data_IF_754765637156
#
_entry.id   IF_754765637156
#
_cell.length_a   1.000
_cell.length_b   1.000
_cell.length_c   1.000
_cell.angle_alpha   90.00
_cell.angle_beta   90.00
_cell.angle_gamma   90.00
#
_symmetry.space_group_name_H-M   'P 1'
#
loop_
_entity.id
_entity.type
_entity.pdbx_description
1 polymer ?
#
# COMPACT_ATOMS: atom_id res chain seq x y z
N UNK A 1 -31.65 -55.65 -30.83
CA UNK A 1 -32.65 -54.32 -30.24
C UNK A 1 -31.71 -54.39 -28.58
N UNK A 2 -31.28 -53.17 -28.56
CA UNK A 2 -31.20 -52.31 -27.43
C UNK A 2 -30.51 -50.56 -27.35
N UNK A 3 -31.37 -49.79 -27.60
CA UNK A 3 -30.39 -48.71 -27.91
C UNK A 3 -30.58 -48.27 -26.26
N UNK A 4 -28.97 -47.96 -25.95
CA UNK A 4 -28.66 -46.86 -24.48
C UNK A 4 -27.88 -45.91 -24.55
N UNK A 5 -27.76 -44.79 -24.10
CA UNK A 5 -27.33 -43.93 -23.93
C UNK A 5 -27.41 -42.47 -25.16
N UNK A 6 -27.97 -41.27 -24.17
CA UNK A 6 -27.25 -40.08 -22.91
C UNK A 6 -28.53 -39.66 -22.67
N UNK A 7 -28.60 -39.11 -21.65
CA UNK A 7 -28.97 -37.62 -21.16
C UNK A 7 -27.76 -36.86 -21.29
N UNK A 8 -27.93 -35.83 -22.19
CA UNK A 8 -27.54 -34.64 -22.27
C UNK A 8 -27.63 -33.58 -20.87
N UNK A 9 -26.98 -34.03 -19.68
CA UNK A 9 -26.79 -33.18 -18.89
C UNK A 9 -26.08 -31.87 -19.33
N UNK A 10 -26.50 -30.76 -19.42
CA UNK A 10 -25.40 -29.72 -19.68
C UNK A 10 -25.20 -29.05 -18.22
N UNK A 11 -24.20 -29.41 -17.56
CA UNK A 11 -23.25 -28.62 -16.61
C UNK A 11 -23.13 -26.85 -17.32
N UNK A 12 -24.35 -26.21 -17.01
CA UNK A 12 -23.77 -24.80 -17.30
C UNK A 12 -22.92 -24.46 -16.07
N UNK A 13 -21.90 -24.90 -15.89
CA UNK A 13 -20.28 -24.45 -15.36
C UNK A 13 -20.99 -22.64 -15.19
N UNK A 14 -21.27 -22.64 -14.03
CA UNK A 14 -20.71 -21.05 -13.56
C UNK A 14 -19.43 -20.64 -13.60
N UNK A 15 -19.03 -20.34 -14.71
CA UNK A 15 -17.63 -19.95 -14.46
C UNK A 15 -17.63 -18.43 -14.06
N UNK A 16 -18.10 -18.57 -12.24
CA UNK A 16 -17.54 -17.07 -11.55
C UNK A 16 -15.92 -16.68 -11.90
N UNK A 17 -16.50 -15.31 -12.27
CA UNK A 17 -15.12 -14.32 -12.38
C UNK A 17 -14.18 -14.60 -10.97
N UNK A 18 -13.26 -15.40 -11.24
CA UNK A 18 -11.93 -15.18 -10.06
C UNK A 18 -11.25 -13.68 -10.68
N UNK A 19 -12.14 -12.93 -10.28
CA UNK A 19 -11.20 -11.78 -10.53
C UNK A 19 -9.94 -11.86 -9.74
N UNK A 20 -8.76 -11.92 -10.59
CA UNK A 20 -7.51 -12.25 -9.70
C UNK A 20 -6.94 -11.45 -9.03
N UNK A 21 -6.78 -12.32 -7.75
CA UNK A 21 -6.47 -11.16 -6.50
C UNK A 21 -5.46 -10.65 -6.25
N UNK A 22 -5.32 -9.50 -6.57
CA UNK A 22 -4.10 -8.46 -6.42
C UNK A 22 -3.22 -9.05 -4.60
N UNK A 23 -2.20 -9.53 -5.77
CA UNK A 23 -0.58 -10.08 -4.77
C UNK A 23 -0.71 -9.16 -3.41
N UNK A 24 -0.33 -9.22 -2.56
CA UNK A 24 -0.17 -9.09 -1.56
C UNK A 24 1.33 -8.80 -1.45
N UNK A 25 1.81 -7.19 -0.88
CA UNK A 25 2.91 -6.72 -0.94
C UNK A 25 4.46 -7.69 -0.51
N UNK A 26 5.47 -7.69 -1.13
CA UNK A 26 6.80 -8.54 -0.98
C UNK A 26 7.29 -8.34 0.46
N UNK A 27 7.87 -9.11 1.46
CA UNK A 27 8.14 -8.80 2.75
C UNK A 27 9.20 -7.45 2.61
N UNK A 28 10.23 -7.06 1.36
CA UNK A 28 10.55 -5.72 1.45
C UNK A 28 10.06 -4.82 1.16
N UNK A 29 8.63 -4.83 0.40
CA UNK A 29 7.86 -3.96 0.39
C UNK A 29 7.57 -3.18 1.12
N UNK A 30 7.14 -4.55 2.00
CA UNK A 30 6.11 -4.24 3.68
C UNK A 30 7.23 -3.34 4.24
N UNK A 31 8.91 -4.04 4.72
CA UNK A 31 9.81 -3.33 5.42
C UNK A 31 9.40 -1.81 4.97
N UNK A 32 9.83 -1.59 4.11
CA UNK A 32 10.27 -0.07 3.58
C UNK A 32 9.24 0.83 3.62
N UNK A 33 7.82 0.50 3.47
CA UNK A 33 6.59 1.05 3.91
C UNK A 33 7.03 1.16 5.20
N UNK A 34 7.19 0.41 6.17
CA UNK A 34 6.83 0.45 7.59
C UNK A 34 8.69 1.53 8.15
N UNK A 35 9.98 1.07 7.75
CA UNK A 35 10.78 2.00 8.27
C UNK A 35 10.67 3.17 7.32
N UNK A 36 9.74 3.50 6.40
CA UNK A 36 9.65 4.84 6.19
C UNK A 36 8.82 5.70 6.81
N UNK A 37 7.86 5.27 7.09
CA UNK A 37 6.79 5.13 8.53
C UNK A 37 7.45 5.97 9.41
N UNK A 38 8.32 5.14 9.90
CA UNK A 38 8.92 4.97 11.28
C UNK A 38 10.15 6.14 11.50
N UNK A 39 10.71 6.10 10.31
CA UNK A 39 11.76 6.66 10.30
C UNK A 39 11.40 8.70 10.11
N UNK A 40 9.99 8.47 8.91
CA UNK A 40 9.30 9.64 9.28
C UNK A 40 8.62 10.15 10.39
N UNK A 41 8.14 9.46 11.05
CA UNK A 41 7.32 9.46 12.42
C UNK A 41 8.53 9.95 13.97
N UNK A 42 9.59 9.69 13.42
CA UNK A 42 10.89 9.96 14.49
C UNK A 42 12.01 11.20 13.83
N UNK A 43 11.62 11.39 12.74
CA UNK A 43 12.12 12.90 12.55
C UNK A 43 13.72 12.27 12.01
N UNK A 44 13.66 11.57 11.48
CA UNK A 44 14.89 10.67 10.78
C UNK A 44 14.52 10.88 9.10
N UNK A 45 15.20 12.18 8.89
CA UNK A 45 14.28 12.33 7.29
C UNK A 45 15.27 11.76 6.92
N UNK A 46 16.73 12.04 6.91
CA UNK A 46 17.87 11.44 5.55
C UNK A 46 17.61 9.69 5.83
N UNK A 47 17.10 9.37 6.52
CA UNK A 47 16.83 7.77 6.55
C UNK A 47 15.78 7.69 5.85
N UNK A 48 14.41 8.16 6.00
CA UNK A 48 13.04 8.32 5.21
C UNK A 48 13.13 8.48 3.59
N UNK A 49 14.44 9.50 3.11
CA UNK A 49 14.47 9.81 2.09
C UNK A 49 14.82 8.29 1.23
N UNK A 50 15.75 7.55 1.68
CA UNK A 50 16.49 6.41 1.24
C UNK A 50 15.40 5.68 0.74
N UNK A 51 14.08 5.81 1.25
CA UNK A 51 13.31 4.44 1.25
C UNK A 51 12.81 4.56 -0.57
N UNK A 52 12.74 5.98 -0.85
CA UNK A 52 12.11 6.49 -1.85
C UNK A 52 12.57 6.25 -3.02
N UNK A 53 11.81 6.45 -4.04
CA UNK A 53 12.66 6.79 -5.82
C UNK A 53 13.28 7.94 -5.67
N UNK A 54 13.77 8.24 -6.58
CA UNK A 54 14.26 9.54 -6.88
C UNK A 54 13.46 11.12 -6.82
N UNK A 55 12.19 10.61 -8.11
CA UNK A 55 11.64 11.74 -8.56
C UNK A 55 10.94 12.06 -6.99
N UNK A 56 10.11 11.12 -6.48
CA UNK A 56 9.79 11.42 -5.11
C UNK A 56 10.68 12.32 -4.02
N UNK A 57 11.77 11.70 -3.53
CA UNK A 57 13.21 12.30 -2.65
C UNK A 57 13.47 13.54 -3.31
N UNK A 58 13.58 13.86 -4.58
CA UNK A 58 13.49 15.62 -4.91
C UNK A 58 12.42 16.10 -4.24
N UNK A 59 10.82 15.45 -4.59
CA UNK A 59 9.55 15.69 -4.19
C UNK A 59 9.71 16.82 -2.57
N UNK A 60 10.14 15.85 -1.87
CA UNK A 60 10.31 16.18 0.22
C UNK A 60 11.64 16.86 0.37
N UNK A 61 12.64 17.01 -0.70
CA UNK A 61 13.56 17.64 -0.37
C UNK A 61 13.46 18.97 -0.79
N UNK A 62 12.33 19.42 -2.19
CA UNK A 62 12.49 21.01 -1.85
C UNK A 62 11.15 21.28 -1.35
N UNK A 63 10.24 20.41 -0.66
CA UNK A 63 9.42 20.86 0.75
C UNK A 63 9.54 19.86 1.77
N UNK A 64 10.41 20.54 2.18
CA UNK A 64 10.61 20.16 3.64
C UNK A 64 9.83 20.61 4.51
N UNK A 65 8.83 21.50 4.67
CA UNK A 65 8.24 21.77 5.03
C UNK A 65 6.96 20.88 5.49
N UNK A 66 6.79 20.09 3.90
CA UNK A 66 5.38 19.25 3.92
C UNK A 66 5.82 17.86 4.32
N UNK A 67 7.02 17.65 4.61
CA UNK A 67 7.62 16.34 5.22
C UNK A 67 7.83 16.63 6.73
N UNK A 68 8.20 17.73 7.64
CA UNK A 68 7.88 18.60 8.85
C UNK A 68 6.72 18.42 9.16
N UNK A 69 5.74 18.69 8.29
CA UNK A 69 4.30 18.52 8.65
C UNK A 69 3.62 16.96 8.85
N UNK A 70 3.69 16.00 8.06
CA UNK A 70 3.61 14.68 8.04
C UNK A 70 4.24 14.17 9.73
N UNK A 71 5.53 14.19 9.32
CA UNK A 71 6.20 13.73 10.68
C UNK A 71 5.29 14.26 12.23
N UNK A 72 5.00 15.46 12.43
CA UNK A 72 4.15 15.98 13.13
C UNK A 72 3.03 15.91 13.55
N UNK A 73 2.30 15.55 12.14
CA UNK A 73 0.83 14.77 12.67
C UNK A 73 0.74 13.21 12.90
N UNK A 74 1.92 12.78 13.01
CA UNK A 74 1.80 11.40 13.41
C UNK A 74 1.89 11.11 14.97
N UNK A 75 0.98 10.51 16.11
CA UNK A 75 1.38 10.42 17.45
C UNK A 75 2.36 9.65 17.52
N UNK A 76 3.00 10.13 18.74
CA UNK A 76 4.59 9.64 18.88
C UNK A 76 3.98 8.24 20.38
N UNK A 77 2.73 7.59 20.76
CA UNK A 77 2.59 6.96 21.65
C UNK A 77 2.37 5.36 20.68
N UNK A 78 2.86 4.37 21.50
CA UNK A 78 2.70 3.22 20.51
C UNK A 78 1.22 3.04 20.43
N UNK A 79 1.32 2.76 18.85
CA UNK A 79 0.26 1.92 18.11
C UNK A 79 -0.23 0.86 18.93
N UNK A 80 -1.61 0.63 18.27
CA UNK A 80 -2.20 -0.46 19.32
C UNK A 80 -2.36 -1.71 17.50
N UNK A 81 -2.71 -1.64 16.56
CA UNK A 81 -2.51 -2.54 15.48
C UNK A 81 -2.11 -1.82 14.17
N UNK A 82 -1.46 -2.08 13.08
CA UNK A 82 -1.89 -2.19 12.04
C UNK A 82 -2.29 -3.00 11.15
N UNK A 83 -2.93 -3.04 10.63
CA UNK A 83 -3.61 -3.63 9.35
C UNK A 83 -3.44 -2.95 7.83
N UNK A 84 -3.27 -4.31 6.60
CA UNK A 84 -3.30 -3.53 5.34
C UNK A 84 -4.65 -3.94 4.66
N UNK A 85 -5.11 -2.16 4.57
CA UNK A 85 -6.67 -2.34 4.23
C UNK A 85 -6.91 -2.24 2.69
N UNK A 86 -6.18 -2.22 1.95
CA UNK A 86 -6.50 -2.38 0.71
C UNK A 86 -5.24 -2.05 -0.40
N UNK A 87 -5.53 -2.81 -1.91
CA UNK A 87 -4.42 -3.10 -2.41
C UNK A 87 -5.01 -2.62 -3.90
N UNK A 88 -4.40 -2.01 -4.53
CA UNK A 88 -4.64 -1.57 -6.24
C UNK A 88 -3.91 -1.53 -7.01
N UNK A 89 -4.25 -1.55 -8.46
CA UNK A 89 -2.90 -1.62 -9.72
C UNK A 89 -3.87 -0.29 -10.07
N UNK A 90 -3.17 1.01 -10.10
CA UNK A 90 -3.83 1.87 -11.17
C UNK A 90 -2.73 2.82 -12.19
N UNK A 91 -3.33 3.06 -13.28
CA UNK A 91 -1.97 3.56 -14.07
C UNK A 91 -2.25 5.21 -14.14
N UNK A 92 -1.56 5.89 -13.79
CA UNK A 92 -1.85 7.32 -13.61
C UNK A 92 -0.36 7.95 -14.32
N UNK A 93 -0.58 9.08 -15.87
CA UNK A 93 0.07 9.88 -16.74
C UNK A 93 0.66 8.69 -17.48
N UNK A 94 0.78 7.46 -17.50
CA UNK A 94 1.31 5.90 -18.51
C UNK A 94 2.35 5.63 -17.34
N UNK A 95 2.29 6.04 -16.11
CA UNK A 95 3.07 5.02 -14.97
C UNK A 95 2.18 4.05 -14.47
N UNK A 96 1.91 2.75 -14.22
CA UNK A 96 1.40 1.43 -13.48
C UNK A 96 2.10 2.03 -12.16
N UNK A 97 0.71 2.25 -11.03
CA UNK A 97 1.33 2.22 -9.64
C UNK A 97 0.78 1.03 -8.98
N UNK A 98 1.41 0.17 -8.35
CA UNK A 98 0.66 -0.68 -7.16
C UNK A 98 0.48 0.12 -5.70
N UNK A 99 -0.70 0.16 -5.59
CA UNK A 99 -0.98 1.46 -4.75
C UNK A 99 -1.51 0.46 -2.97
N UNK A 100 -0.89 0.53 -1.48
CA UNK A 100 -1.38 0.03 -0.90
C UNK A 100 -1.86 1.40 -0.03
N UNK A 101 -2.87 0.60 0.97
CA UNK A 101 -3.34 1.69 1.83
C UNK A 101 -3.01 0.45 3.37
N UNK A 102 -2.55 1.18 4.49
CA UNK A 102 -2.41 0.95 5.43
C UNK A 102 -2.91 1.87 6.60
N UNK A 103 -3.66 0.74 8.05
CA UNK A 103 -3.99 1.64 8.62
C UNK A 103 -3.51 1.59 9.93
N UNK A 104 -3.62 2.49 10.48
CA UNK A 104 -2.36 2.41 12.25
C UNK A 104 -3.38 2.42 12.99
N UNK A 105 -4.13 2.02 13.93
CA UNK A 105 -4.96 2.49 15.21
C UNK A 105 -3.86 2.66 16.73
N UNK A 106 -4.02 3.81 16.28
CA UNK A 106 -3.56 4.06 17.50
C UNK A 106 -4.72 4.89 19.15
N UNK A 107 -4.16 4.56 20.52
CA UNK A 107 -5.00 4.70 21.55
C UNK A 107 -6.04 5.81 21.20
N UNK A 108 -6.21 6.95 19.89
CA UNK A 108 -6.98 8.22 20.47
C UNK A 108 -6.83 8.79 18.85
N UNK A 109 -6.27 7.95 17.96
CA UNK A 109 -6.04 8.30 16.67
C UNK A 109 -6.35 7.20 15.71
N UNK A 110 -6.39 7.39 14.44
CA UNK A 110 -6.84 6.46 13.64
C UNK A 110 -5.47 7.24 12.28
N UNK A 111 -4.33 6.50 11.94
CA UNK A 111 -3.61 6.92 10.80
C UNK A 111 -3.91 5.86 9.54
N UNK A 112 -4.07 6.48 8.42
CA UNK A 112 -3.82 6.46 7.17
C UNK A 112 -3.14 6.46 6.86
N UNK A 113 -1.70 5.71 5.88
CA UNK A 113 -0.88 5.80 5.75
C UNK A 113 -1.06 5.04 4.10
N UNK A 114 -0.68 5.47 2.65
CA UNK A 114 -0.58 5.45 1.74
C UNK A 114 0.59 5.28 1.04
N UNK A 115 0.96 3.78 0.43
CA UNK A 115 2.39 4.16 -0.34
C UNK A 115 1.54 3.47 -1.63
N UNK A 116 2.81 3.65 -2.92
CA UNK A 116 2.83 3.06 -3.87
C UNK A 116 3.96 2.57 -4.38
N UNK A 117 4.10 1.02 -5.12
CA UNK A 117 5.19 0.69 -5.86
C UNK A 117 5.10 0.50 -7.11
N UNK A 118 6.43 -0.15 -7.73
CA UNK A 118 6.45 -0.05 -9.46
C UNK A 118 5.26 -1.05 -10.00
N UNK A 119 5.47 -2.10 -8.86
CA UNK A 119 4.20 -3.80 -9.25
C UNK A 119 4.72 -4.60 -7.77
N UNK A 120 3.89 -5.23 -7.47
CA UNK A 120 3.85 -6.29 -6.35
C UNK A 120 4.84 -7.20 -6.92
N UNK A 121 5.29 -7.19 -5.74
CA UNK A 121 6.74 -8.34 -5.59
C UNK A 121 8.26 -7.67 -6.30
N UNK A 122 7.98 -6.36 -6.96
CA UNK A 122 9.52 -5.79 -7.93
C UNK A 122 9.81 -4.46 -7.07
N UNK A 123 9.88 -3.41 -7.07
CA UNK A 123 10.94 -2.66 -6.37
C UNK A 123 10.63 -2.24 -5.09
N UNK A 124 11.41 -2.30 -4.08
CA UNK A 124 10.84 -1.69 -2.51
C UNK A 124 10.80 0.09 -2.42
N UNK A 125 11.40 0.61 -3.74
CA UNK A 125 10.95 1.82 -3.40
C UNK A 125 10.06 2.67 -3.59
N UNK A 126 9.82 3.32 -2.83
CA UNK A 126 8.19 4.10 -2.71
C UNK A 126 7.91 5.22 -3.53
N UNK A 127 7.02 5.01 -4.48
CA UNK A 127 6.60 5.78 -6.09
C UNK A 127 5.75 6.93 -4.86
N UNK A 128 5.22 6.65 -3.98
CA UNK A 128 4.10 7.88 -3.66
C UNK A 128 3.94 7.54 -2.34
N UNK A 129 4.03 8.73 -1.40
CA UNK A 129 3.76 8.20 0.77
C UNK A 129 3.23 9.50 0.52
N UNK A 130 1.83 9.38 1.04
CA UNK A 130 0.72 9.91 1.95
C UNK A 130 0.45 9.65 3.29
N UNK A 131 0.10 10.73 4.09
CA UNK A 131 -0.13 10.40 5.83
C UNK A 131 -1.61 11.22 6.04
N UNK A 132 -2.94 10.82 6.26
CA UNK A 132 -3.55 11.34 6.86
C UNK A 132 -4.11 10.62 8.37
N UNK A 133 -4.23 11.56 9.26
CA UNK A 133 -4.33 10.98 10.74
C UNK A 133 -6.10 12.05 11.10
N UNK A 134 -6.94 10.88 11.60
CA UNK A 134 -8.17 10.88 12.31
C UNK A 134 -7.99 10.84 13.66
N UNK A 135 -9.30 11.42 14.19
CA UNK A 135 -8.73 11.65 16.07
C UNK A 135 -8.37 12.48 16.53
N UNK A 136 -8.62 13.22 17.85
CA UNK A 136 -8.08 13.88 18.60
C UNK A 136 -7.60 13.36 20.31
#
# INVERSE_FOLDING_TARGET
MKTRLMLLATLIGLHGCTQEEIPNPSPAQEQAAEAAYNDLREGKYDKFLTYLEPQLQAEFKDNQKLMKRFSRTIPQEAYKSKTLMSKRIEEEKGVTQYKISYEIAYPKNLVQYDVSFDQPHGSSKIRNFNIQVFGE
#
